data_IF_814069467426
#
_entry.id   IF_814069467426
#
_cell.length_a   1.000
_cell.length_b   1.000
_cell.length_c   1.000
_cell.angle_alpha   90.00
_cell.angle_beta   90.00
_cell.angle_gamma   90.00
#
_symmetry.space_group_name_H-M   'P 1'
#
loop_
_entity.id
_entity.type
_entity.pdbx_description
1 polymer ?
#
# COMPACT_ATOMS: atom_id res chain seq x y z
N UNK A 1 -17.35 26.44 -23.46
CA UNK A 1 -17.46 26.74 -22.09
C UNK A 1 -16.62 25.80 -21.38
N UNK A 2 -15.65 26.07 -20.88
CA UNK A 2 -14.71 25.32 -19.79
C UNK A 2 -15.69 25.15 -18.57
N UNK A 3 -16.07 24.06 -18.44
CA UNK A 3 -16.92 23.92 -16.89
C UNK A 3 -16.10 23.83 -15.56
N UNK A 4 -16.17 24.18 -14.70
CA UNK A 4 -15.73 24.33 -12.97
C UNK A 4 -14.48 22.76 -13.50
N UNK A 5 -15.64 22.05 -13.42
CA UNK A 5 -14.95 20.46 -13.57
C UNK A 5 -13.78 20.11 -14.93
N UNK A 6 -13.88 21.39 -15.42
CA UNK A 6 -12.79 20.62 -16.63
C UNK A 6 -11.26 21.10 -15.95
N UNK A 7 -11.39 22.24 -15.43
CA UNK A 7 -10.96 23.38 -14.98
C UNK A 7 -9.41 22.56 -13.32
N UNK A 8 -10.54 21.87 -12.97
CA UNK A 8 -9.95 21.12 -11.77
C UNK A 8 -9.06 19.76 -12.17
N UNK A 9 -9.75 19.19 -13.41
CA UNK A 9 -9.60 18.03 -13.75
C UNK A 9 -8.33 17.97 -14.89
N UNK A 10 -7.99 19.75 -15.08
CA UNK A 10 -6.77 19.95 -16.09
C UNK A 10 -5.46 20.63 -15.11
N UNK A 11 -6.15 21.03 -13.68
CA UNK A 11 -4.32 21.29 -13.01
C UNK A 11 -4.25 20.02 -12.21
N UNK A 12 -3.35 19.88 -12.51
CA UNK A 12 -2.08 18.50 -11.80
C UNK A 12 -2.33 18.45 -10.47
N UNK A 13 -1.99 19.42 -9.82
CA UNK A 13 -1.78 19.48 -8.15
C UNK A 13 -3.61 19.82 -7.32
N UNK A 14 -4.59 19.75 -8.07
CA UNK A 14 -5.74 19.67 -8.07
C UNK A 14 -6.29 18.17 -8.27
N UNK A 15 -5.84 17.78 -9.31
CA UNK A 15 -5.95 16.05 -9.17
C UNK A 15 -5.15 15.40 -8.07
N UNK A 16 -3.30 15.84 -8.23
CA UNK A 16 -3.01 14.93 -6.92
C UNK A 16 -3.36 14.95 -5.78
N UNK A 17 -4.35 16.18 -5.05
CA UNK A 17 -5.03 16.07 -4.09
C UNK A 17 -6.21 15.42 -3.99
N UNK A 18 -6.75 15.38 -5.32
CA UNK A 18 -8.28 14.06 -5.46
C UNK A 18 -7.33 12.86 -5.36
N UNK A 19 -6.34 12.43 -6.12
CA UNK A 19 -5.98 10.93 -5.94
C UNK A 19 -5.24 10.91 -4.24
N UNK A 20 -4.49 11.78 -4.14
CA UNK A 20 -4.04 11.00 -2.48
C UNK A 20 -5.23 11.01 -1.62
N UNK A 21 -6.27 10.96 -1.60
CA UNK A 21 -7.63 10.80 -0.96
C UNK A 21 -8.17 9.43 -1.34
N UNK A 22 -8.19 8.68 -2.73
CA UNK A 22 -8.59 7.42 -3.35
C UNK A 22 -7.89 6.05 -2.34
N UNK A 23 -8.47 5.75 -2.30
CA UNK A 23 -7.90 4.10 -1.57
C UNK A 23 -6.68 3.38 -2.77
N UNK A 24 -5.40 3.09 -1.62
CA UNK A 24 -4.26 2.43 -2.45
C UNK A 24 -4.65 1.73 -4.08
N UNK A 25 -5.19 0.88 -3.69
CA UNK A 25 -5.49 0.28 -5.10
C UNK A 25 -6.24 0.49 -6.09
N UNK A 26 -7.04 1.63 -5.79
CA UNK A 26 -7.53 2.60 -7.30
C UNK A 26 -6.41 3.37 -7.70
N UNK A 27 -5.47 4.23 -6.81
CA UNK A 27 -4.22 4.26 -7.63
C UNK A 27 -3.49 3.71 -8.10
N UNK A 28 -3.10 2.24 -7.75
CA UNK A 28 -2.04 1.44 -8.30
C UNK A 28 -2.65 1.15 -9.67
N UNK A 29 -4.00 0.60 -9.63
CA UNK A 29 -4.81 0.13 -10.88
C UNK A 29 -5.27 0.72 -12.17
N UNK A 30 -5.96 1.95 -11.48
CA UNK A 30 -7.13 2.72 -12.14
C UNK A 30 -6.57 4.08 -12.71
N UNK A 31 -5.95 4.73 -11.80
CA UNK A 31 -5.29 6.44 -11.89
C UNK A 31 -4.62 6.27 -12.76
N UNK A 32 -3.36 5.74 -12.81
CA UNK A 32 -2.11 5.41 -13.78
C UNK A 32 -2.71 4.97 -15.06
N UNK A 33 -3.93 4.53 -15.69
CA UNK A 33 -4.21 4.05 -16.68
C UNK A 33 -5.44 5.07 -17.25
N UNK A 34 -5.94 5.90 -16.71
CA UNK A 34 -7.05 7.28 -17.12
C UNK A 34 -6.21 8.14 -17.98
N UNK A 35 -4.96 8.73 -18.37
CA UNK A 35 -4.05 9.09 -19.39
C UNK A 35 -2.69 9.54 -18.65
N UNK A 36 -2.04 10.17 -19.66
CA UNK A 36 -0.92 10.50 -19.26
C UNK A 36 -0.81 11.25 -18.02
N UNK A 37 -1.28 12.47 -17.68
CA UNK A 37 -1.31 13.32 -16.87
C UNK A 37 -1.45 12.97 -15.44
N UNK A 38 -2.35 11.95 -15.15
CA UNK A 38 -2.77 11.49 -13.90
C UNK A 38 -1.52 9.99 -14.01
N UNK A 39 -1.23 9.77 -14.59
CA UNK A 39 0.17 8.28 -14.90
C UNK A 39 1.48 9.45 -14.32
N UNK A 40 1.60 10.14 -14.22
CA UNK A 40 2.61 11.69 -14.51
C UNK A 40 2.35 11.35 -13.14
N UNK A 41 1.16 12.06 -12.38
CA UNK A 41 0.76 12.67 -11.10
C UNK A 41 1.26 11.39 -9.89
N UNK A 42 0.75 9.85 -10.60
CA UNK A 42 0.98 9.01 -9.80
C UNK A 42 2.72 8.88 -9.20
N UNK A 43 3.36 9.11 -10.30
CA UNK A 43 5.22 8.90 -9.98
C UNK A 43 5.52 10.34 -8.80
N UNK A 44 4.67 11.07 -8.30
CA UNK A 44 5.17 12.52 -7.87
C UNK A 44 5.36 11.68 -6.19
N UNK A 45 6.06 12.35 -5.43
CA UNK A 45 6.74 12.15 -4.40
C UNK A 45 6.13 12.28 -3.54
N UNK A 46 4.63 12.77 -2.88
CA UNK A 46 3.21 12.73 -2.49
C UNK A 46 2.64 11.83 -2.73
N UNK A 47 2.19 10.95 -3.77
CA UNK A 47 1.19 9.98 -4.21
C UNK A 47 2.59 8.78 -3.95
N UNK A 48 3.83 8.50 -4.58
CA UNK A 48 4.61 7.62 -4.05
C UNK A 48 5.13 7.57 -2.44
N UNK A 49 4.90 8.22 -1.87
CA UNK A 49 4.82 8.60 -0.02
C UNK A 49 3.84 7.09 0.25
N UNK A 50 2.17 7.84 -0.13
CA UNK A 50 0.88 7.27 0.40
C UNK A 50 0.88 5.53 -0.32
N UNK A 51 1.71 5.61 -1.03
CA UNK A 51 1.80 4.35 -2.45
C UNK A 51 2.76 3.31 -1.37
N UNK A 52 3.38 3.71 -0.27
CA UNK A 52 4.45 3.13 0.22
C UNK A 52 5.55 2.52 -0.39
N UNK A 53 5.72 3.56 -1.59
CA UNK A 53 7.06 3.10 -2.58
C UNK A 53 8.53 4.03 -2.16
N UNK A 54 8.25 5.32 -1.27
CA UNK A 54 8.96 6.22 -0.75
C UNK A 54 8.81 5.99 0.80
N UNK A 55 9.58 6.28 1.37
CA UNK A 55 9.44 6.96 2.89
C UNK A 55 8.96 8.01 3.39
N UNK A 56 8.15 8.23 4.43
CA UNK A 56 7.76 9.22 4.94
C UNK A 56 8.48 9.59 6.21
N UNK A 57 9.21 10.96 6.20
CA UNK A 57 10.21 10.73 7.52
C UNK A 57 9.18 11.67 8.33
N UNK A 58 8.52 11.78 8.61
CA UNK A 58 7.16 12.61 9.69
C UNK A 58 6.05 11.89 9.92
N UNK A 59 5.78 10.45 10.91
CA UNK A 59 4.99 10.08 11.29
C UNK A 59 5.55 9.88 13.03
N UNK A 60 4.99 10.31 14.21
CA UNK A 60 5.22 10.08 15.54
C UNK A 60 4.55 8.42 15.70
N UNK A 61 3.86 7.90 14.64
CA UNK A 61 3.37 6.95 14.67
C UNK A 61 3.37 5.74 13.26
N UNK A 62 4.30 4.25 13.69
CA UNK A 62 4.17 4.22 12.43
C UNK A 62 2.78 3.49 11.71
N UNK A 63 3.01 3.79 10.23
CA UNK A 63 1.85 3.40 9.79
C UNK A 63 1.91 2.12 9.21
N UNK A 64 1.61 1.28 9.09
CA UNK A 64 1.48 -0.32 8.52
C UNK A 64 0.64 0.10 6.99
N UNK A 65 0.87 -0.87 5.95
CA UNK A 65 0.81 -0.22 4.63
C UNK A 65 -0.46 -1.15 4.66
N UNK A 66 -1.85 -0.50 4.13
CA UNK A 66 -3.28 -0.91 4.05
C UNK A 66 -3.04 -2.24 3.05
N UNK A 67 -2.65 -2.24 2.26
CA UNK A 67 -2.67 -3.12 0.93
C UNK A 67 -2.07 -4.44 1.51
N UNK A 68 -0.82 -4.41 2.02
CA UNK A 68 -0.47 -5.79 2.71
C UNK A 68 -1.00 -5.84 3.55
N UNK A 69 -1.48 -5.33 4.78
CA UNK A 69 -2.39 -6.16 5.55
C UNK A 69 -3.60 -6.78 5.37
N UNK A 70 -3.90 -6.06 4.29
CA UNK A 70 -5.56 -7.13 3.56
C UNK A 70 -4.77 -8.07 2.84
N UNK A 71 -3.81 -8.18 2.38
CA UNK A 71 -2.96 -9.47 1.44
C UNK A 71 -2.31 -10.40 2.71
N UNK A 72 -1.97 -9.70 3.11
CA UNK A 72 -0.93 -10.87 3.79
C UNK A 72 -1.34 -10.71 5.33
N UNK A 73 -2.43 -10.66 6.15
CA UNK A 73 -3.27 -10.72 7.20
C UNK A 73 -2.12 -11.39 8.52
N UNK A 74 -2.13 -12.61 8.79
CA UNK A 74 -0.90 -13.37 9.59
C UNK A 74 0.15 -12.76 10.12
N UNK A 75 0.46 -12.01 8.87
CA UNK A 75 2.21 -11.11 9.25
C UNK A 75 1.67 -9.64 10.25
N UNK A 76 0.23 -9.18 9.67
CA UNK A 76 0.21 -7.81 10.85
C UNK A 76 -0.84 -8.02 11.43
N UNK A 77 -1.42 -9.66 12.13
CA UNK A 77 -2.20 -9.74 13.31
C UNK A 77 -1.22 -8.91 14.58
N UNK A 78 -2.19 -8.65 15.49
CA UNK A 78 -1.55 -7.86 16.56
C UNK A 78 -1.23 -9.27 17.52
N UNK A 79 -0.47 -8.76 18.71
CA UNK A 79 0.09 -9.98 19.38
C UNK A 79 -1.31 -10.30 20.19
N UNK A 80 -1.05 -11.73 19.84
CA UNK A 80 -2.72 -12.07 21.29
C UNK A 80 -2.54 -11.77 22.30
N UNK A 81 -3.35 -12.22 22.99
CA UNK A 81 -3.79 -11.73 24.59
C UNK A 81 -2.21 -12.47 25.20
N UNK A 82 -1.69 -11.69 25.92
CA UNK A 82 -0.21 -11.58 26.87
C UNK A 82 0.91 -11.72 25.98
N UNK A 83 1.10 -11.15 24.43
CA UNK A 83 1.93 -10.31 23.82
C UNK A 83 3.19 -11.70 22.92
N UNK A 84 2.19 -13.00 23.03
CA UNK A 84 2.41 -13.94 22.21
C UNK A 84 2.10 -13.70 20.35
N UNK A 85 2.92 -13.73 19.42
CA UNK A 85 2.41 -13.65 18.50
C UNK A 85 1.93 -15.45 18.04
N UNK A 86 0.39 -14.65 17.61
CA UNK A 86 -0.71 -15.83 17.65
C UNK A 86 -0.78 -16.02 15.70
N UNK A 87 0.09 -16.86 15.14
CA UNK A 87 -0.43 -17.36 13.88
C UNK A 87 -1.60 -17.54 14.13
N UNK A 88 -2.45 -16.72 13.25
CA UNK A 88 -4.39 -16.84 13.30
C UNK A 88 -4.92 -17.95 12.67
N UNK A 89 -4.16 -18.51 11.92
CA UNK A 89 -4.94 -19.94 10.91
C UNK A 89 -4.04 -21.63 11.33
N UNK A 90 -5.34 -22.27 11.10
CA UNK A 90 -4.49 -23.50 10.42
C UNK A 90 -4.23 -23.71 9.45
N UNK A 91 -3.32 -25.11 8.67
CA UNK A 91 -2.97 -24.83 7.22
C UNK A 91 -3.79 -24.60 6.72
N UNK A 92 -5.12 -24.57 6.76
CA UNK A 92 -6.22 -24.54 5.67
C UNK A 92 -6.47 -22.90 5.52
N UNK A 93 -6.27 -21.85 6.58
CA UNK A 93 -7.24 -20.84 6.48
C UNK A 93 -5.62 -19.66 5.70
N UNK A 94 -4.41 -20.53 5.92
CA UNK A 94 -3.38 -19.89 4.89
C UNK A 94 -3.38 -20.40 3.53
N UNK A 95 -3.94 -21.70 3.12
CA UNK A 95 -4.44 -22.01 1.59
C UNK A 95 -5.74 -21.18 1.15
N UNK A 96 -6.22 -20.91 1.52
CA UNK A 96 -7.35 -19.88 1.43
C UNK A 96 -6.88 -18.12 1.41
N UNK A 97 -5.90 -18.43 1.55
CA UNK A 97 -5.46 -16.67 1.26
C UNK A 97 -5.24 -15.98 -0.24
N UNK A 98 -5.55 -14.51 -0.48
CA UNK A 98 -5.40 -14.16 -1.85
C UNK A 98 -4.10 -14.82 -2.60
N UNK A 99 -2.95 -14.62 -2.09
CA UNK A 99 -1.70 -15.03 -2.13
C UNK A 99 -1.29 -16.77 -2.67
N UNK A 100 -2.54 -17.37 -1.87
CA UNK A 100 -1.87 -18.72 -1.74
C UNK A 100 -3.11 -19.85 -2.94
N UNK A 101 -3.76 -18.51 -3.53
CA UNK A 101 -4.86 -18.74 -4.03
C UNK A 101 -4.67 -18.09 -5.44
N UNK A 102 -4.07 -17.22 -5.77
CA UNK A 102 -3.85 -16.20 -7.02
C UNK A 102 -2.18 -16.30 -7.04
N UNK A 103 -1.84 -17.70 -6.65
CA UNK A 103 -0.31 -17.59 -6.63
C UNK A 103 0.69 -16.41 -7.76
N UNK A 104 0.14 -16.72 -9.07
CA UNK A 104 1.01 -16.69 -10.12
C UNK A 104 0.83 -14.79 -10.25
N UNK A 105 -0.11 -14.46 -9.96
CA UNK A 105 -0.23 -12.99 -9.73
C UNK A 105 1.07 -12.08 -8.77
N UNK A 106 0.99 -13.12 -7.20
CA UNK A 106 1.97 -12.63 -6.74
C UNK A 106 3.33 -13.13 -6.80
N UNK A 107 3.46 -13.89 -7.96
CA UNK A 107 4.87 -14.51 -8.00
C UNK A 107 5.68 -13.81 -9.12
N UNK A 108 4.57 -12.92 -9.92
CA UNK A 108 5.37 -12.10 -10.52
C UNK A 108 6.62 -10.95 -10.27
N UNK A 109 7.88 -10.87 -11.30
CA UNK A 109 8.73 -10.28 -10.47
C UNK A 109 8.71 -8.70 -10.27
N UNK A 110 7.68 -8.39 -11.13
CA UNK A 110 7.55 -6.69 -11.00
C UNK A 110 5.99 -6.58 -10.34
N UNK A 111 5.62 -7.32 -9.84
CA UNK A 111 4.33 -7.02 -8.57
C UNK A 111 4.60 -5.76 -7.76
N UNK A 112 3.96 -4.99 -8.20
CA UNK A 112 4.20 -3.46 -7.30
C UNK A 112 4.49 -3.94 -5.73
N UNK A 113 3.54 -4.90 -5.43
CA UNK A 113 3.96 -4.80 -3.46
C UNK A 113 5.50 -5.68 -3.18
N UNK A 114 6.14 -5.87 -4.12
CA UNK A 114 7.55 -6.30 -4.03
C UNK A 114 8.21 -5.15 -3.55
N UNK A 115 7.56 -3.78 -4.17
CA UNK A 115 8.78 -2.95 -3.66
C UNK A 115 7.86 -1.92 -2.72
N UNK A 116 6.55 -2.05 -2.33
CA UNK A 116 5.93 -1.16 -1.12
C UNK A 116 6.93 -1.59 0.03
N UNK A 117 7.08 -0.85 1.09
CA UNK A 117 6.95 -0.45 2.40
C UNK A 117 6.29 -1.01 2.80
N UNK A 118 6.60 -1.59 4.05
CA UNK A 118 5.53 -2.54 5.35
C UNK A 118 5.00 -1.83 6.22
N UNK A 119 6.14 -0.94 6.70
CA UNK A 119 5.45 0.24 7.40
C UNK A 119 5.89 1.81 6.62
N UNK A 120 6.08 2.95 7.38
CA UNK A 120 6.61 4.11 7.08
C UNK A 120 6.33 4.63 8.48
N UNK A 121 7.38 5.09 9.44
CA UNK A 121 8.75 5.39 8.53
C UNK A 121 9.44 3.84 8.52
N UNK A 122 10.49 3.37 7.22
CA UNK A 122 10.59 2.48 7.04
C UNK A 122 11.43 1.92 8.50
N UNK A 123 11.34 0.60 8.61
CA UNK A 123 11.69 -0.16 9.81
C UNK A 123 13.93 0.09 9.33
N UNK A 124 14.19 0.63 10.37
CA UNK A 124 15.97 0.24 10.19
C UNK A 124 16.60 -0.60 10.97
N UNK A 125 15.84 -1.41 11.92
CA UNK A 125 16.30 -2.17 13.16
C UNK A 125 15.41 -3.69 12.71
N UNK A 126 16.07 -4.63 12.60
CA UNK A 126 15.60 -5.97 12.77
C UNK A 126 16.32 -6.30 14.56
N UNK A 127 15.16 -6.95 15.55
CA UNK A 127 15.56 -7.76 16.80
C UNK A 127 15.16 -9.07 16.55
N UNK A 128 16.04 -10.12 17.03
CA UNK A 128 15.34 -11.11 17.23
C UNK A 128 14.78 -11.25 18.66
N UNK A 129 13.66 -11.40 19.79
CA UNK A 129 13.42 -11.84 20.74
C UNK A 129 13.16 -12.97 20.66
N UNK A 130 14.52 -14.12 21.63
CA UNK A 130 14.63 -14.68 22.18
C UNK A 130 12.93 -14.89 23.70
N UNK A 131 12.19 -15.88 23.13
CA UNK A 131 10.89 -16.29 24.17
C UNK A 131 10.90 -17.57 24.93
#
# INVERSE_FOLDING_TARGET
MSTALDTVISSPELVELILARLPLRNLLVTASRVNKMWNAITLTPTLQRILFFQPEPSNWRPLRNPLLMELFPPFFAPQGPHGRWYWPGDAESIAEMPWATATEAFRRPDASWRRMLVLQPPALTLIVQEI
#
